data_IF_528512090658
#
_entry.id   IF_528512090658
#
_cell.length_a   1.000
_cell.length_b   1.000
_cell.length_c   1.000
_cell.angle_alpha   90.00
_cell.angle_beta   90.00
_cell.angle_gamma   90.00
#
_symmetry.space_group_name_H-M   'P 1'
#
loop_
_entity.id
_entity.type
_entity.pdbx_description
1 polymer ?
#
# COMPACT_ATOMS: atom_id res chain seq x y z
N UNK A 1 39.32 15.55 -106.44
CA UNK A 1 38.65 16.22 -106.66
C UNK A 1 39.45 16.76 -108.51
N UNK A 2 38.69 16.45 -109.34
CA UNK A 2 39.44 16.81 -110.94
C UNK A 2 39.10 18.06 -111.26
N UNK A 3 39.76 19.16 -111.68
CA UNK A 3 39.01 20.33 -112.62
C UNK A 3 38.79 19.66 -114.01
N UNK A 4 37.89 19.91 -114.48
CA UNK A 4 37.64 20.29 -116.27
C UNK A 4 39.22 20.93 -116.70
N UNK A 5 39.92 20.82 -117.93
CA UNK A 5 41.20 21.61 -118.11
C UNK A 5 40.64 23.30 -118.44
N UNK A 6 39.38 23.66 -118.72
CA UNK A 6 39.26 25.17 -118.51
C UNK A 6 39.03 25.56 -117.46
N UNK A 7 38.97 24.95 -116.53
CA UNK A 7 38.64 25.36 -114.76
C UNK A 7 39.88 25.72 -114.39
N UNK A 8 40.93 24.35 -115.00
CA UNK A 8 42.03 24.16 -114.64
C UNK A 8 43.01 25.41 -115.01
N UNK A 9 43.16 25.98 -116.01
CA UNK A 9 43.78 27.05 -116.29
C UNK A 9 43.36 28.18 -116.16
N UNK A 10 42.15 28.47 -115.53
CA UNK A 10 41.45 29.59 -114.89
C UNK A 10 41.90 29.45 -113.32
N UNK A 11 42.07 28.60 -112.78
CA UNK A 11 42.45 28.35 -111.17
C UNK A 11 44.18 28.44 -111.24
N UNK A 12 44.81 28.08 -112.27
CA UNK A 12 46.63 28.40 -112.58
C UNK A 12 46.72 29.89 -112.55
N UNK A 13 45.97 30.37 -113.66
CA UNK A 13 46.22 32.07 -114.00
C UNK A 13 45.77 32.60 -112.79
N UNK A 14 44.69 32.25 -111.99
CA UNK A 14 44.42 33.20 -110.83
C UNK A 14 45.50 32.78 -109.58
N UNK A 15 45.80 31.79 -109.68
CA UNK A 15 47.09 31.22 -108.42
C UNK A 15 48.29 32.04 -108.73
N UNK A 16 48.50 31.76 -110.02
CA UNK A 16 49.74 32.72 -110.80
C UNK A 16 49.84 34.42 -110.34
N UNK A 17 48.71 34.84 -110.60
CA UNK A 17 47.83 36.15 -110.19
C UNK A 17 48.21 36.71 -108.78
N UNK A 18 48.02 35.67 -107.87
CA UNK A 18 48.11 35.91 -106.96
C UNK A 18 50.02 35.18 -106.09
N UNK A 19 50.45 34.48 -106.78
CA UNK A 19 51.70 34.30 -106.67
C UNK A 19 52.61 35.46 -107.25
N UNK A 20 52.02 36.27 -108.48
CA UNK A 20 52.88 37.86 -108.20
C UNK A 20 52.36 38.95 -107.39
N UNK A 21 51.23 38.84 -107.16
CA UNK A 21 50.88 39.89 -106.54
C UNK A 21 51.60 39.76 -104.85
N UNK A 22 51.91 38.38 -104.64
CA UNK A 22 52.71 38.38 -103.22
C UNK A 22 54.15 38.36 -103.38
N UNK A 23 54.45 38.02 -104.46
CA UNK A 23 56.02 38.86 -104.90
C UNK A 23 55.98 40.09 -104.74
N UNK A 24 54.95 40.78 -105.52
CA UNK A 24 54.69 42.48 -105.68
C UNK A 24 55.01 43.16 -103.80
N UNK A 25 53.84 41.47 -102.83
CA UNK A 25 53.51 42.04 -101.72
C UNK A 25 55.29 41.72 -100.83
N UNK A 26 55.73 40.76 -100.80
CA UNK A 26 57.21 40.74 -100.75
C UNK A 26 58.11 41.74 -100.99
N UNK A 27 58.77 42.28 -102.54
CA UNK A 27 59.37 43.35 -103.02
C UNK A 27 58.36 44.86 -102.13
N UNK A 28 57.68 45.30 -101.76
CA UNK A 28 56.89 45.90 -101.10
C UNK A 28 57.20 45.92 -99.43
N UNK A 29 57.37 44.82 -98.98
CA UNK A 29 57.64 45.07 -97.83
C UNK A 29 59.05 44.66 -97.85
N UNK A 30 59.74 44.07 -98.40
CA UNK A 30 61.46 44.49 -98.68
C UNK A 30 62.06 45.83 -99.04
N UNK A 31 60.89 46.83 -99.71
CA UNK A 31 61.59 48.00 -99.96
C UNK A 31 61.12 49.04 -98.77
N UNK A 32 59.90 48.80 -98.24
CA UNK A 32 59.85 49.13 -96.93
C UNK A 32 60.81 49.18 -95.83
N UNK A 33 61.43 47.65 -95.47
CA UNK A 33 62.69 47.67 -94.55
C UNK A 33 63.58 48.44 -95.17
N UNK A 34 63.91 48.37 -96.33
CA UNK A 34 65.43 49.09 -97.24
C UNK A 34 64.70 50.69 -97.09
N UNK A 35 64.13 50.87 -96.97
CA UNK A 35 63.60 52.89 -96.68
C UNK A 35 63.56 53.16 -95.62
N UNK A 36 62.96 51.81 -94.78
CA UNK A 36 62.47 52.42 -93.42
C UNK A 36 64.01 51.92 -92.10
N UNK A 37 65.40 52.65 -92.83
CA UNK A 37 66.35 52.06 -92.08
C UNK A 37 66.53 52.54 -90.65
N UNK A 38 66.15 53.46 -90.40
CA UNK A 38 66.24 54.32 -89.03
C UNK A 38 65.37 54.74 -88.16
N UNK A 39 63.98 54.10 -88.63
CA UNK A 39 62.70 54.32 -87.62
C UNK A 39 61.94 53.65 -86.76
N UNK A 40 62.39 51.61 -87.30
CA UNK A 40 61.04 51.31 -86.84
C UNK A 40 61.81 49.95 -85.75
N UNK A 41 61.14 49.97 -84.73
CA UNK A 41 61.91 48.79 -83.39
C UNK A 41 62.05 47.72 -83.54
N UNK A 42 62.80 47.27 -82.80
CA UNK A 42 63.35 45.61 -83.34
C UNK A 42 62.45 44.51 -83.51
N UNK A 43 60.69 44.55 -82.75
CA UNK A 43 59.73 43.71 -82.28
C UNK A 43 59.38 43.45 -83.92
N UNK A 44 59.05 44.87 -84.76
CA UNK A 44 58.52 45.14 -85.46
C UNK A 44 58.87 44.53 -87.33
N UNK A 45 60.77 44.73 -86.44
CA UNK A 45 61.44 44.23 -87.79
C UNK A 45 61.31 42.68 -87.33
N UNK A 46 61.39 41.93 -86.29
CA UNK A 46 61.28 40.36 -86.10
C UNK A 46 59.68 40.18 -86.78
N UNK A 47 59.21 40.68 -87.05
CA UNK A 47 57.69 40.42 -87.17
C UNK A 47 57.36 40.46 -88.88
N UNK A 48 58.15 42.16 -89.57
CA UNK A 48 57.98 41.85 -91.00
C UNK A 48 58.86 41.11 -91.71
N UNK A 49 60.37 40.58 -90.96
CA UNK A 49 60.96 39.52 -91.16
C UNK A 49 60.47 38.02 -91.47
N UNK A 50 59.43 37.84 -90.69
CA UNK A 50 59.28 36.41 -90.30
C UNK A 50 57.72 36.69 -91.45
N UNK A 51 57.23 37.76 -91.64
CA UNK A 51 56.12 38.11 -92.75
C UNK A 51 56.79 37.98 -94.19
N UNK A 52 57.74 38.44 -93.91
CA UNK A 52 58.43 38.57 -95.68
C UNK A 52 58.41 36.71 -95.25
N UNK A 53 59.12 36.36 -94.87
CA UNK A 53 59.45 34.57 -94.76
C UNK A 53 58.21 33.79 -95.20
N UNK A 54 57.35 34.24 -94.66
CA UNK A 54 56.07 33.86 -94.54
C UNK A 54 55.31 33.81 -95.88
N UNK A 55 55.62 34.98 -96.61
CA UNK A 55 54.99 35.75 -97.73
C UNK A 55 55.59 34.78 -98.87
N UNK A 56 57.12 34.84 -98.45
CA UNK A 56 58.08 33.91 -99.90
C UNK A 56 57.67 32.29 -99.38
N UNK A 57 57.67 31.64 -98.47
CA UNK A 57 57.25 30.62 -98.26
C UNK A 57 55.53 30.34 -99.05
N UNK A 58 54.55 31.33 -99.14
CA UNK A 58 53.17 30.90 -99.37
C UNK A 58 53.60 31.33 -101.00
N UNK A 59 54.21 32.19 -101.27
CA UNK A 59 54.55 32.11 -103.58
C UNK A 59 54.94 30.60 -103.20
N UNK A 60 56.18 29.75 -102.59
CA UNK A 60 56.88 28.97 -103.43
C UNK A 60 55.67 27.62 -103.30
N UNK A 61 55.05 28.10 -102.43
CA UNK A 61 53.80 26.76 -101.98
C UNK A 61 52.48 27.10 -103.47
N UNK A 62 52.63 28.48 -103.63
CA UNK A 62 50.94 28.58 -104.52
C UNK A 62 52.29 28.86 -106.14
N UNK A 63 53.02 28.83 -106.46
CA UNK A 63 53.87 28.08 -107.66
C UNK A 63 53.69 26.62 -107.88
N UNK A 64 54.08 26.36 -106.42
CA UNK A 64 54.05 24.36 -106.80
C UNK A 64 52.79 23.98 -106.71
N UNK A 65 51.19 25.28 -106.73
CA UNK A 65 50.40 24.44 -106.71
C UNK A 65 49.84 25.17 -107.81
N UNK A 66 50.36 26.00 -108.26
CA UNK A 66 50.36 26.58 -110.38
C UNK A 66 50.31 25.04 -111.09
N UNK A 67 52.08 24.63 -110.84
CA UNK A 67 52.13 23.44 -111.43
C UNK A 67 51.49 22.09 -111.10
N UNK A 68 50.75 21.72 -109.91
CA UNK A 68 50.01 20.85 -109.60
C UNK A 68 48.93 20.86 -110.36
N UNK A 69 47.91 21.93 -110.48
CA UNK A 69 47.13 22.21 -110.91
C UNK A 69 47.36 22.21 -112.79
N UNK A 70 48.43 22.76 -113.05
CA UNK A 70 48.37 22.67 -114.64
C UNK A 70 48.79 20.94 -115.30
N UNK A 71 49.84 20.60 -114.30
CA UNK A 71 49.88 19.10 -115.16
C UNK A 71 49.09 17.91 -114.70
N UNK A 72 48.11 18.46 -113.61
CA UNK A 72 47.48 17.08 -113.07
C UNK A 72 46.35 17.36 -112.95
N UNK A 73 45.67 18.69 -113.05
CA UNK A 73 44.16 19.06 -113.15
C UNK A 73 43.41 19.09 -111.65
N UNK A 74 44.55 18.80 -110.70
CA UNK A 74 43.94 18.32 -109.17
C UNK A 74 44.78 19.78 -108.42
N UNK A 75 44.15 19.38 -107.28
CA UNK A 75 44.76 20.98 -105.78
C UNK A 75 44.81 20.10 -104.68
N UNK A 76 45.33 18.91 -104.43
CA UNK A 76 45.18 17.76 -103.30
C UNK A 76 46.04 18.52 -102.25
N UNK A 77 46.99 19.27 -102.13
CA UNK A 77 48.25 19.63 -101.60
C UNK A 77 47.26 20.73 -100.40
N UNK A 78 46.49 21.73 -101.22
CA UNK A 78 45.75 22.64 -100.49
C UNK A 78 44.63 22.19 -99.71
N UNK A 79 44.18 21.01 -99.33
CA UNK A 79 42.94 20.49 -98.77
C UNK A 79 44.14 19.85 -97.89
N UNK A 80 44.42 19.03 -97.91
CA UNK A 80 45.82 18.48 -96.89
C UNK A 80 46.31 19.53 -95.56
N UNK A 81 46.60 20.91 -96.86
CA UNK A 81 47.46 22.10 -95.85
C UNK A 81 46.32 22.93 -94.91
N UNK A 82 45.08 23.12 -95.60
CA UNK A 82 43.60 23.60 -95.03
C UNK A 82 43.02 22.74 -93.43
N UNK A 83 42.94 20.94 -93.80
CA UNK A 83 42.42 20.32 -92.72
C UNK A 83 43.73 20.28 -91.85
N UNK A 84 45.23 20.39 -91.62
CA UNK A 84 46.35 20.27 -90.93
C UNK A 84 46.06 21.95 -89.61
N UNK A 85 45.66 22.86 -90.45
CA UNK A 85 45.03 23.95 -89.89
C UNK A 85 44.21 23.93 -88.51
N UNK A 86 43.55 23.47 -89.78
CA UNK A 86 41.61 23.31 -88.43
C UNK A 86 42.20 22.29 -87.40
N UNK A 87 42.43 21.15 -87.61
CA UNK A 87 43.19 20.13 -86.74
C UNK A 87 44.06 20.55 -85.44
N UNK A 88 44.86 21.75 -85.72
CA UNK A 88 45.88 22.30 -85.05
C UNK A 88 44.58 23.37 -83.95
N UNK A 89 43.91 24.12 -84.86
CA UNK A 89 43.57 24.87 -83.80
C UNK A 89 42.67 24.20 -83.09
N UNK A 90 41.77 22.86 -82.99
CA UNK A 90 40.97 22.30 -82.68
C UNK A 90 41.68 21.29 -81.12
N UNK A 91 42.97 21.19 -81.55
CA UNK A 91 44.03 20.93 -80.39
C UNK A 91 44.14 21.70 -79.77
N UNK A 92 44.41 22.49 -79.56
CA UNK A 92 44.45 24.43 -78.76
C UNK A 92 43.53 24.59 -77.78
N UNK A 93 41.72 24.24 -78.69
CA UNK A 93 41.08 25.21 -77.72
C UNK A 93 40.26 23.26 -77.27
N UNK A 94 40.93 21.91 -77.55
CA UNK A 94 40.68 20.98 -76.83
C UNK A 94 41.86 21.19 -75.57
N UNK A 95 43.26 21.47 -75.69
CA UNK A 95 44.09 21.94 -74.54
C UNK A 95 43.88 22.73 -73.90
N UNK A 96 43.34 24.36 -73.89
CA UNK A 96 43.08 25.66 -73.02
C UNK A 96 41.86 24.51 -72.28
N UNK A 97 40.44 24.26 -72.69
CA UNK A 97 39.58 23.57 -72.36
C UNK A 97 40.43 22.18 -71.46
N UNK A 98 41.20 21.54 -71.92
CA UNK A 98 41.81 20.29 -70.56
C UNK A 98 42.16 21.39 -69.54
N UNK A 99 43.09 22.08 -69.76
CA UNK A 99 44.00 23.05 -68.66
C UNK A 99 42.79 23.96 -68.24
N UNK A 100 42.10 24.18 -68.00
CA UNK A 100 40.89 24.80 -67.48
C UNK A 100 40.26 23.79 -66.25
N UNK A 101 39.77 22.82 -67.15
CA UNK A 101 39.23 21.21 -66.78
C UNK A 101 40.23 21.17 -65.31
N UNK A 102 41.54 20.59 -65.59
CA UNK A 102 42.57 20.55 -64.65
C UNK A 102 42.68 21.43 -63.62
N UNK A 103 42.45 22.13 -64.09
CA UNK A 103 42.43 23.83 -62.67
C UNK A 103 41.30 23.68 -61.44
N UNK A 104 39.94 23.73 -62.00
CA UNK A 104 38.65 22.91 -61.53
C UNK A 104 38.93 22.27 -60.90
N UNK A 105 39.10 20.84 -61.23
CA UNK A 105 39.56 19.30 -60.76
C UNK A 105 40.52 19.39 -59.63
N UNK A 106 41.25 20.56 -59.56
CA UNK A 106 42.66 20.72 -58.46
C UNK A 106 41.83 21.30 -57.18
N UNK A 107 41.15 22.37 -58.03
CA UNK A 107 40.04 23.41 -56.46
C UNK A 107 39.04 22.87 -56.34
N UNK A 108 38.31 21.75 -56.80
CA UNK A 108 37.33 20.77 -55.83
C UNK A 108 38.17 19.75 -55.09
N UNK A 109 39.50 19.19 -55.80
CA UNK A 109 39.99 18.01 -55.16
C UNK A 109 40.70 19.14 -53.88
N UNK A 110 40.71 20.23 -53.56
CA UNK A 110 41.08 21.43 -52.39
C UNK A 110 39.94 21.61 -51.66
N UNK A 111 38.97 21.53 -52.01
CA UNK A 111 37.60 21.83 -51.44
C UNK A 111 37.43 20.31 -50.27
N UNK A 112 37.13 19.41 -51.48
CA UNK A 112 37.13 17.93 -51.03
C UNK A 112 37.91 17.36 -49.62
N UNK A 113 39.23 17.72 -49.81
CA UNK A 113 40.29 17.92 -48.52
C UNK A 113 39.80 18.57 -47.46
N UNK A 114 39.54 19.73 -47.29
CA UNK A 114 39.04 20.69 -46.60
C UNK A 114 37.78 19.96 -45.95
N UNK A 115 36.70 19.62 -46.67
CA UNK A 115 35.73 18.88 -46.39
C UNK A 115 35.83 17.88 -45.33
N UNK A 116 36.68 16.64 -45.49
CA UNK A 116 36.95 15.05 -45.33
C UNK A 116 37.38 16.03 -44.05
N UNK A 117 38.82 17.15 -43.73
CA UNK A 117 39.19 17.19 -42.48
C UNK A 117 37.96 17.76 -41.29
N UNK A 118 37.20 18.47 -41.86
CA UNK A 118 36.23 18.87 -41.10
C UNK A 118 35.06 17.68 -40.33
N UNK A 119 34.70 17.03 -41.75
CA UNK A 119 34.38 15.72 -40.94
C UNK A 119 34.51 15.26 -40.18
N UNK A 120 36.03 14.74 -40.56
CA UNK A 120 37.05 14.35 -38.93
C UNK A 120 36.76 14.69 -37.70
N UNK A 121 36.93 16.08 -38.06
CA UNK A 121 37.15 16.97 -36.67
C UNK A 121 35.67 16.89 -36.27
N UNK A 122 34.41 17.39 -36.56
CA UNK A 122 33.04 16.99 -36.42
C UNK A 122 32.96 15.58 -35.75
N UNK A 123 33.29 14.22 -36.09
CA UNK A 123 33.15 13.04 -35.58
C UNK A 123 33.84 12.79 -34.41
N UNK A 124 35.11 13.39 -34.39
CA UNK A 124 36.14 13.61 -33.27
C UNK A 124 34.84 14.28 -31.96
N UNK A 125 34.19 15.35 -32.30
CA UNK A 125 33.81 16.02 -31.62
C UNK A 125 32.55 15.27 -31.18
N UNK A 126 31.40 14.58 -31.69
CA UNK A 126 30.64 13.69 -31.84
C UNK A 126 31.26 12.67 -30.80
N UNK A 127 32.22 11.69 -30.93
CA UNK A 127 32.23 10.84 -30.01
C UNK A 127 32.68 11.05 -28.70
N UNK A 128 33.87 12.34 -28.36
CA UNK A 128 34.05 12.99 -26.77
C UNK A 128 32.87 13.39 -26.15
N UNK A 129 31.70 14.07 -27.08
CA UNK A 129 30.44 14.41 -26.27
C UNK A 129 29.74 13.17 -26.46
N UNK A 130 29.86 12.01 -27.01
CA UNK A 130 29.19 10.82 -26.63
C UNK A 130 29.58 10.25 -24.93
N UNK A 131 31.09 10.13 -25.32
CA UNK A 131 31.99 9.40 -24.26
C UNK A 131 31.39 10.34 -22.29
N UNK A 132 31.82 11.39 -22.57
CA UNK A 132 32.17 12.32 -21.47
C UNK A 132 29.97 12.38 -21.44
N UNK A 133 29.25 11.98 -22.14
CA UNK A 133 28.25 11.95 -21.58
C UNK A 133 27.58 11.09 -20.95
N UNK A 134 28.26 9.74 -21.69
CA UNK A 134 27.62 7.87 -21.36
C UNK A 134 28.67 8.07 -19.90
N UNK A 135 29.95 8.93 -19.89
CA UNK A 135 30.37 8.75 -18.07
C UNK A 135 29.62 9.05 -16.79
N UNK A 136 28.37 10.24 -17.31
CA UNK A 136 28.07 11.42 -16.34
C UNK A 136 26.91 10.59 -16.38
N UNK A 137 26.14 9.82 -16.92
CA UNK A 137 24.97 8.99 -16.97
C UNK A 137 25.99 7.87 -16.19
N UNK A 138 26.77 7.22 -16.36
CA UNK A 138 26.93 6.36 -15.72
C UNK A 138 27.39 6.79 -14.19
N UNK A 139 28.17 8.05 -13.55
CA UNK A 139 27.76 8.26 -12.32
C UNK A 139 26.54 8.73 -11.87
N UNK A 140 25.90 9.43 -12.53
CA UNK A 140 24.00 8.99 -12.04
C UNK A 140 23.79 7.96 -11.88
N UNK A 141 23.76 6.99 -12.27
CA UNK A 141 23.21 6.02 -12.10
C UNK A 141 23.96 5.03 -11.09
N UNK A 142 25.36 5.05 -11.03
CA UNK A 142 25.84 4.52 -9.70
C UNK A 142 25.23 5.60 -8.69
N UNK A 143 25.45 6.67 -8.64
CA UNK A 143 25.12 7.30 -6.94
C UNK A 143 23.14 6.55 -7.14
N UNK A 144 22.45 7.06 -7.74
CA UNK A 144 20.95 6.66 -7.33
C UNK A 144 21.00 4.87 -6.81
N UNK A 145 21.68 3.89 -7.72
CA UNK A 145 21.97 2.64 -7.08
C UNK A 145 22.68 2.52 -5.82
N UNK A 146 23.34 3.15 -5.37
CA UNK A 146 24.06 3.73 -3.76
C UNK A 146 22.69 4.24 -2.75
N UNK A 147 22.52 4.98 -3.41
CA UNK A 147 21.27 5.62 -3.05
C UNK A 147 19.96 5.24 -2.61
N UNK A 148 19.90 4.47 -3.69
CA UNK A 148 18.60 3.30 -3.61
C UNK A 148 18.84 2.09 -2.28
N UNK A 149 20.10 1.84 -2.19
CA UNK A 149 20.35 0.55 -1.26
C UNK A 149 20.40 1.03 -0.23
N UNK A 150 20.92 2.24 0.36
CA UNK A 150 21.16 3.17 1.70
C UNK A 150 19.48 3.12 1.89
N UNK A 151 18.59 3.85 1.06
CA UNK A 151 16.97 3.46 1.45
C UNK A 151 16.37 2.75 1.73
N UNK A 152 17.06 1.22 1.04
CA UNK A 152 16.69 0.08 0.98
C UNK A 152 16.77 -0.97 2.50
N UNK A 153 18.02 -0.54 2.63
CA UNK A 153 19.09 -1.33 4.00
C UNK A 153 17.79 -0.41 5.22
N UNK A 154 17.63 0.83 5.39
CA UNK A 154 17.23 1.65 6.57
C UNK A 154 15.63 1.38 6.29
N UNK A 155 15.12 1.10 5.78
CA UNK A 155 13.14 0.51 5.70
C UNK A 155 13.73 -1.23 5.91
N UNK A 156 14.50 -1.58 5.78
CA UNK A 156 14.74 -3.09 6.39
C UNK A 156 14.84 -2.95 7.68
N UNK A 157 15.69 -2.27 8.18
CA UNK A 157 15.81 -2.08 9.37
C UNK A 157 14.88 -1.80 10.22
N UNK A 158 13.89 -0.39 9.49
CA UNK A 158 12.46 -0.24 10.16
C UNK A 158 11.24 -1.15 10.54
N UNK A 159 11.29 -2.03 9.18
CA UNK A 159 10.58 -3.21 9.25
C UNK A 159 11.17 -4.21 10.32
N UNK A 160 12.30 -4.43 10.14
CA UNK A 160 12.49 -5.30 11.23
C UNK A 160 12.32 -4.72 12.98
N UNK A 161 12.48 -3.39 13.09
CA UNK A 161 12.41 -2.47 14.20
C UNK A 161 10.68 -2.62 14.52
N UNK A 162 9.97 -2.46 13.90
CA UNK A 162 8.11 -2.52 14.05
C UNK A 162 7.93 -4.33 14.32
N UNK A 163 8.66 -5.51 13.17
CA UNK A 163 8.58 -6.69 13.87
C UNK A 163 8.32 -7.31 14.91
N UNK A 164 9.87 -6.83 15.40
CA UNK A 164 10.67 -6.94 17.28
C UNK A 164 9.19 -6.27 17.90
N UNK A 165 8.38 -4.41 17.24
CA UNK A 165 7.80 -4.74 19.16
C UNK A 165 6.19 -4.97 17.95
N UNK A 166 5.94 -5.25 17.43
CA UNK A 166 4.36 -6.39 16.83
C UNK A 166 4.69 -7.67 18.08
N UNK A 167 6.00 -8.18 17.86
CA UNK A 167 5.85 -9.73 18.42
C UNK A 167 5.73 -9.58 19.84
N UNK A 168 6.37 -8.50 20.42
CA UNK A 168 6.36 -8.26 21.88
C UNK A 168 5.31 -7.47 22.58
N UNK A 169 4.39 -6.85 21.82
CA UNK A 169 3.48 -6.34 21.72
C UNK A 169 2.26 -7.51 22.37
N UNK A 170 2.55 -8.98 20.79
CA UNK A 170 1.81 -9.82 21.24
C UNK A 170 1.53 -10.30 22.03
N UNK A 171 2.83 -10.67 22.29
CA UNK A 171 3.70 -12.00 23.22
C UNK A 171 2.94 -10.97 24.91
N UNK A 172 3.05 -9.59 25.48
CA UNK A 172 2.39 -9.52 26.60
C UNK A 172 1.11 -9.19 26.48
N UNK A 173 0.55 -9.00 25.60
CA UNK A 173 -1.25 -9.49 25.39
C UNK A 173 -1.76 -10.50 25.80
N UNK A 174 -0.84 -11.29 25.07
CA UNK A 174 -1.12 -12.97 25.74
C UNK A 174 -1.06 -13.16 27.24
N UNK A 175 0.27 -12.54 27.45
CA UNK A 175 0.12 -13.06 28.90
C UNK A 175 -1.15 -11.92 29.86
N UNK A 176 -0.93 -10.57 29.52
CA UNK A 176 -1.74 -9.69 30.31
C UNK A 176 -3.47 -10.67 29.90
N UNK A 177 -3.95 -11.13 28.99
CA UNK A 177 -5.53 -11.91 28.98
C UNK A 177 -5.16 -13.12 29.50
N UNK A 178 -4.01 -13.84 30.19
CA UNK A 178 -3.71 -15.03 30.75
C UNK A 178 -4.17 -14.44 32.32
N UNK A 179 -3.25 -13.51 32.36
CA UNK A 179 -3.24 -13.16 33.34
C UNK A 179 -4.86 -12.38 34.14
N UNK A 180 -5.23 -11.92 33.49
CA UNK A 180 -6.67 -11.41 33.69
C UNK A 180 -8.17 -12.24 33.58
N UNK A 181 -7.53 -13.52 32.68
CA UNK A 181 -8.55 -14.52 33.02
C UNK A 181 -8.44 -15.75 33.85
N UNK A 182 -6.95 -15.74 34.65
CA UNK A 182 -6.77 -16.48 35.50
C UNK A 182 -7.55 -15.64 37.10
N UNK A 183 -6.93 -14.13 37.10
CA UNK A 183 -7.28 -13.66 38.44
C UNK A 183 -9.53 -13.39 38.15
N UNK A 184 -9.64 -13.36 37.20
CA UNK A 184 -10.91 -13.51 37.12
C UNK A 184 -12.05 -15.55 37.72
N UNK A 185 -10.99 -15.92 36.77
CA UNK A 185 -11.58 -17.72 37.82
C UNK A 185 -11.37 -17.54 39.54
N UNK A 186 -9.95 -17.00 39.55
CA UNK A 186 -9.91 -17.06 41.45
C UNK A 186 -10.91 -16.34 42.04
N UNK A 187 -11.42 -14.77 41.55
CA UNK A 187 -12.28 -13.73 42.17
C UNK A 187 -13.83 -14.86 41.99
N UNK A 188 -13.96 -15.49 40.77
CA UNK A 188 -14.97 -16.28 40.76
C UNK A 188 -15.05 -17.55 42.15
N UNK A 189 -14.10 -17.97 42.07
CA UNK A 189 -13.92 -19.35 43.10
C UNK A 189 -14.17 -18.81 44.85
N UNK A 190 -13.56 -17.58 45.01
CA UNK A 190 -13.76 -17.06 46.08
C UNK A 190 -15.02 -16.62 46.53
N UNK A 191 -15.50 -15.80 45.33
CA UNK A 191 -17.09 -15.54 45.69
C UNK A 191 -18.12 -16.46 45.60
N UNK A 192 -18.14 -17.75 44.76
CA UNK A 192 -18.76 -18.89 45.05
C UNK A 192 -18.21 -19.67 46.65
N UNK A 193 -17.65 -19.80 47.02
CA UNK A 193 -17.29 -20.16 48.66
C UNK A 193 -17.53 -19.33 49.19
N UNK A 194 -17.65 -17.54 48.99
CA UNK A 194 -18.16 -16.94 49.93
C UNK A 194 -19.72 -16.92 50.26
N UNK A 195 -20.29 -17.57 48.86
CA UNK A 195 -22.09 -17.45 48.83
C UNK A 195 -22.47 -19.05 49.33
N UNK A 196 -21.55 -19.94 49.38
CA UNK A 196 -22.05 -21.32 49.69
C UNK A 196 -21.56 -20.94 51.38
N UNK A 197 -20.91 -20.44 52.35
CA UNK A 197 -20.71 -20.25 53.55
C UNK A 197 -21.71 -19.68 54.04
N UNK A 198 -22.14 -18.45 53.05
CA UNK A 198 -23.32 -17.47 53.76
C UNK A 198 -24.60 -18.20 53.88
N UNK A 199 -24.68 -19.01 52.70
CA UNK A 199 -26.27 -19.64 52.45
C UNK A 199 -25.95 -21.03 53.21
N UNK A 200 -25.00 -21.65 54.07
CA UNK A 200 -24.76 -22.53 55.12
C UNK A 200 -25.24 -21.74 56.36
N UNK A 201 -24.68 -20.88 56.92
CA UNK A 201 -24.73 -20.09 57.98
C UNK A 201 -26.47 -19.46 57.94
N UNK A 202 -26.96 -19.04 56.63
CA UNK A 202 -28.16 -18.09 56.69
C UNK A 202 -29.17 -19.87 56.96
N UNK A 203 -28.99 -20.63 56.82
CA UNK A 203 -30.16 -21.89 56.74
C UNK A 203 -29.75 -22.48 58.32
N UNK A 204 -28.66 -22.19 58.73
CA UNK A 204 -27.96 -22.82 60.50
C UNK A 204 -29.26 -21.97 61.18
N UNK A 205 -28.80 -20.55 60.93
CA UNK A 205 -29.75 -19.49 61.53
C UNK A 205 -31.20 -19.53 61.43
N UNK A 206 -32.05 -20.04 60.07
CA UNK A 206 -32.82 -20.32 59.83
C UNK A 206 -33.26 -21.30 60.95
N UNK A 207 -32.81 -22.34 60.99
CA UNK A 207 -33.03 -23.50 61.97
C UNK A 207 -32.80 -23.38 63.44
N UNK A 208 -32.22 -23.21 63.95
CA UNK A 208 -31.78 -22.33 65.19
C UNK A 208 -32.96 -21.58 65.58
N UNK A 209 -34.05 -20.55 64.56
CA UNK A 209 -34.96 -19.81 65.09
C UNK A 209 -36.65 -20.82 64.88
N UNK A 210 -35.63 -21.12 64.02
CA UNK A 210 -37.14 -22.85 63.81
C UNK A 210 -37.24 -23.24 65.37
N UNK A 211 -36.10 -23.71 65.85
CA UNK A 211 -35.91 -24.63 66.92
C UNK A 211 -36.60 -24.07 68.19
N UNK A 212 -36.13 -22.56 68.60
CA UNK A 212 -35.92 -21.90 69.57
C UNK A 212 -38.01 -20.96 69.25
N UNK A 213 -37.95 -21.08 68.15
CA UNK A 213 -39.99 -21.22 67.57
C UNK A 213 -40.54 -21.79 68.94
N UNK A 214 -40.06 -23.58 67.77
CA UNK A 214 -41.01 -24.59 69.05
C UNK A 214 -40.81 -24.87 70.10
N UNK A 215 -39.91 -24.61 70.61
CA UNK A 215 -39.40 -24.35 72.02
C UNK A 215 -40.51 -23.71 72.52
N UNK A 216 -40.66 -22.32 72.26
CA UNK A 216 -41.50 -21.47 72.72
C UNK A 216 -42.92 -21.56 72.81
N UNK A 217 -43.60 -22.53 71.49
CA UNK A 217 -44.64 -22.84 71.33
C UNK A 217 -44.88 -23.73 72.53
N UNK A 218 -44.18 -24.57 72.62
CA UNK A 218 -44.20 -26.04 73.17
C UNK A 218 -44.47 -25.48 74.51
N UNK A 219 -43.67 -24.39 75.06
CA UNK A 219 -43.71 -23.72 76.46
C UNK A 219 -44.98 -23.21 76.67
N UNK A 220 -45.09 -22.63 75.73
CA UNK A 220 -47.01 -21.73 76.24
C UNK A 220 -47.59 -22.63 75.95
N UNK A 221 -47.78 -24.17 75.35
CA UNK A 221 -49.17 -24.97 75.38
C UNK A 221 -48.79 -25.44 76.95
N UNK A 222 -47.71 -25.74 76.79
CA UNK A 222 -47.76 -26.10 78.53
C UNK A 222 -48.17 -25.52 80.01
N UNK A 223 -47.69 -24.32 79.39
CA UNK A 223 -48.55 -23.09 80.23
C UNK A 223 -50.08 -22.59 79.99
N UNK A 224 -50.42 -22.97 79.05
CA UNK A 224 -51.98 -22.86 78.68
C UNK A 224 -52.81 -24.61 79.59
N UNK A 225 -52.00 -25.36 79.09
CA UNK A 225 -52.31 -26.36 80.33
C UNK A 225 -52.67 -26.49 81.79
N UNK A 226 -51.18 -26.19 82.01
CA UNK A 226 -50.92 -25.78 83.36
C UNK A 226 -52.27 -24.77 84.09
N UNK A 227 -52.39 -24.14 83.37
CA UNK A 227 -53.68 -22.57 83.55
C UNK A 227 -55.05 -23.34 83.71
N UNK A 228 -55.44 -24.27 82.82
CA UNK A 228 -56.55 -24.89 82.39
C UNK A 228 -56.87 -25.83 83.87
N UNK A 229 -55.62 -26.67 83.99
CA UNK A 229 -55.56 -27.37 85.49
C UNK A 229 -55.64 -27.10 86.88
N UNK A 230 -55.03 -25.59 86.72
CA UNK A 230 -55.49 -24.57 88.44
C UNK A 230 -56.88 -24.42 88.48
N UNK A 231 -57.48 -23.71 87.25
CA UNK A 231 -58.98 -23.36 86.88
C UNK A 231 -60.23 -24.92 87.79
N UNK A 232 -59.72 -25.84 87.03
CA UNK A 232 -60.28 -26.77 86.99
C UNK A 232 -60.52 -27.55 88.80
N UNK A 233 -59.05 -27.23 89.00
CA UNK A 233 -58.94 -27.84 90.49
C UNK A 233 -59.45 -26.59 91.15
N UNK A 234 -59.47 -25.18 91.29
CA UNK A 234 -60.02 -24.39 92.17
C UNK A 234 -61.69 -24.29 91.67
N UNK A 235 -61.92 -24.76 90.73
CA UNK A 235 -63.55 -25.17 90.94
C UNK A 235 -63.57 -26.13 91.70
N UNK A 236 -62.81 -27.41 91.77
CA UNK A 236 -63.56 -28.58 92.33
C UNK A 236 -63.53 -28.15 93.61
N UNK A 237 -62.66 -27.42 94.08
CA UNK A 237 -62.37 -26.88 95.83
C UNK A 237 -63.49 -26.66 95.94
N UNK A 238 -64.21 -24.96 95.13
CA UNK A 238 -65.47 -24.70 95.24
C UNK A 238 -66.66 -25.37 95.47
N UNK A 239 -66.88 -26.44 94.71
CA UNK A 239 -67.70 -27.40 94.90
C UNK A 239 -67.61 -28.55 95.88
N UNK A 240 -66.82 -28.72 96.46
CA UNK A 240 -66.75 -29.56 97.60
C UNK A 240 -66.87 -28.37 98.86
N UNK A 241 -66.38 -26.92 98.70
CA UNK A 241 -66.82 -26.07 100.23
C UNK A 241 -68.21 -25.83 100.00
N UNK A 242 -68.99 -25.77 98.83
CA UNK A 242 -70.17 -25.99 98.96
C UNK A 242 -70.76 -26.98 99.47
N UNK A 243 -70.58 -28.25 99.12
CA UNK A 243 -71.05 -29.36 99.49
C UNK A 243 -71.29 -29.76 100.83
N UNK A 244 -69.59 -29.35 101.42
CA UNK A 244 -69.38 -29.54 102.53
C UNK A 244 -70.16 -28.53 103.93
N UNK A 245 -70.44 -26.88 103.20
CA UNK A 245 -71.64 -26.39 103.81
C UNK A 245 -73.32 -26.89 103.65
N UNK A 246 -73.03 -27.73 102.61
CA UNK A 246 -74.90 -28.51 102.47
C UNK A 246 -74.99 -29.25 103.78
N UNK A 247 -73.90 -30.09 103.63
CA UNK A 247 -73.72 -31.37 104.77
C UNK A 247 -73.74 -30.52 105.99
N UNK A 248 -72.95 -30.05 106.22
CA UNK A 248 -72.95 -29.25 107.88
C UNK A 248 -74.69 -28.47 107.98
N UNK A 249 -75.15 -27.85 107.56
CA UNK A 249 -76.54 -27.22 106.92
C UNK A 249 -77.66 -28.58 107.50
N UNK A 250 -77.46 -29.64 106.75
CA UNK A 250 -78.45 -30.63 107.01
C UNK A 250 -78.05 -31.47 108.50
N UNK A 251 -76.72 -31.66 108.68
CA UNK A 251 -76.59 -32.41 110.06
C UNK A 251 -76.84 -31.07 110.91
N UNK A 252 -76.75 -30.01 110.99
CA UNK A 252 -77.44 -29.26 112.23
C UNK A 252 -78.67 -29.25 112.13
N UNK A 253 -79.95 -29.05 111.12
CA UNK A 253 -81.18 -29.69 111.03
C UNK A 253 -81.12 -30.68 111.50
N UNK A 254 -80.38 -32.09 111.79
CA UNK A 254 -80.62 -33.46 111.99
C UNK A 254 -80.82 -33.46 113.68
N UNK A 255 -79.54 -32.72 114.25
CA UNK A 255 -79.37 -32.29 115.37
C UNK A 255 -80.36 -31.61 115.74
N UNK A 256 -80.69 -30.34 115.33
CA UNK A 256 -81.84 -29.82 116.13
C UNK A 256 -82.95 -30.29 115.83
N UNK A 257 -83.69 -31.05 115.41
CA UNK A 257 -84.78 -31.88 115.47
C UNK A 257 -84.74 -33.23 115.98
N UNK A 258 -83.25 -33.84 116.42
CA UNK A 258 -83.10 -34.62 117.04
C UNK A 258 -83.17 -34.05 118.92
N UNK A 259 -82.41 -33.28 119.07
CA UNK A 259 -83.02 -31.87 120.55
C UNK A 259 -84.28 -31.83 121.05
N UNK A 260 -85.21 -31.64 119.96
CA UNK A 260 -86.35 -31.13 119.64
C UNK A 260 -87.76 -32.42 120.07
N UNK A 261 -87.31 -33.18 119.48
CA UNK A 261 -87.47 -34.88 119.80
C UNK A 261 -87.23 -35.33 121.25
N UNK A 262 -85.92 -35.07 121.70
CA UNK A 262 -85.64 -35.85 122.81
C UNK A 262 -86.10 -34.90 123.95
N UNK A 263 -86.36 -33.42 123.83
CA UNK A 263 -87.12 -32.41 124.69
C UNK A 263 -88.49 -32.72 124.54
N UNK A 264 -89.26 -33.49 123.60
CA UNK A 264 -90.58 -33.65 123.62
C UNK A 264 -91.17 -34.57 124.34
N UNK A 265 -89.79 -35.76 123.85
CA UNK A 265 -90.27 -36.80 124.89
C UNK A 265 -89.61 -36.80 126.44
N UNK A 266 -89.59 -36.15 127.03
CA UNK A 266 -88.61 -35.81 127.94
C UNK A 266 -90.20 -35.07 128.59
N UNK A 267 -90.72 -34.29 127.71
CA UNK A 267 -91.97 -33.24 128.28
C UNK A 267 -93.24 -34.41 128.54
N UNK A 268 -93.05 -35.20 127.73
CA UNK A 268 -94.17 -36.69 127.68
C UNK A 268 -93.96 -37.52 128.97
N UNK A 269 -92.59 -37.54 129.36
CA UNK A 269 -92.44 -38.33 130.45
C UNK A 269 -92.82 -37.39 131.63
N UNK A 270 -92.61 -36.19 131.66
CA UNK A 270 -92.98 -35.27 132.72
C UNK A 270 -94.18 -34.97 132.71
N UNK A 271 -94.99 -35.13 132.10
CA UNK A 271 -96.15 -34.49 132.23
C UNK A 271 -97.30 -36.16 132.04
N UNK A 272 -97.13 -36.96 132.20
CA UNK A 272 -97.09 -38.52 132.61
C UNK A 272 -98.31 -38.47 131.04
N UNK A 273 -97.90 -37.94 129.74
CA UNK A 273 -98.68 -38.59 128.47
C UNK A 273 -98.33 -39.10 127.73
N UNK A 274 -99.15 -39.85 126.95
CA UNK A 274 -98.76 -41.18 126.16
C UNK A 274 -98.78 -42.54 127.03
N UNK A 275 -98.01 -43.14 126.82
CA UNK A 275 -97.67 -44.45 127.23
C UNK A 275 -96.92 -44.81 128.85
N UNK A 276 -96.82 -43.36 129.32
CA UNK A 276 -96.14 -43.03 130.64
C UNK A 276 -96.89 -42.55 131.80
N UNK A 277 -97.96 -42.50 131.19
CA UNK A 277 -99.20 -42.69 131.77
C UNK A 277 -99.21 -43.01 133.36
N UNK A 278 -99.31 -42.58 134.66
CA UNK A 278 -98.98 -43.74 135.83
C UNK A 278 -100.31 -44.17 135.83
N UNK A 279 -100.72 -45.26 135.59
CA UNK A 279 -101.92 -45.88 136.45
C UNK A 279 -101.21 -47.07 137.61
N UNK A 280 -101.85 -46.00 138.93
CA UNK A 280 -101.45 -46.99 139.83
C UNK A 280 -102.44 -48.39 140.13
N UNK A 281 -101.84 -49.62 140.36
CA UNK A 281 -101.85 -50.19 141.16
C UNK A 281 -101.04 -51.53 141.27
N UNK A 282 -101.24 -52.43 142.32
CA UNK A 282 -100.71 -53.14 143.40
C UNK A 282 -99.81 -54.66 142.53
N UNK A 283 -98.61 -54.45 143.84
CA UNK A 283 -97.71 -55.48 144.20
C UNK A 283 -98.02 -56.77 144.30
N UNK A 284 -96.66 -57.33 144.78
CA UNK A 284 -96.87 -59.04 145.41
C UNK A 284 -96.91 -59.92 143.80
N UNK A 285 -95.62 -60.89 143.99
CA UNK A 285 -94.74 -61.89 144.70
C UNK A 285 -93.68 -62.83 143.85
N UNK A 286 -93.21 -63.88 143.86
CA UNK A 286 -91.85 -63.95 144.68
C UNK A 286 -91.10 -64.63 144.73
N UNK A 287 -89.57 -64.20 144.39
CA UNK A 287 -88.30 -65.02 145.64
C UNK A 287 -87.40 -66.12 145.16
N UNK A 288 -86.36 -65.79 145.26
CA UNK A 288 -85.45 -67.31 144.83
C UNK A 288 -85.05 -66.97 143.48
N UNK A 289 -83.79 -67.61 143.20
CA UNK A 289 -82.09 -68.11 144.41
C UNK A 289 -81.07 -68.16 143.91
N UNK A 290 -79.87 -67.50 144.64
CA UNK A 290 -78.68 -66.32 144.73
C UNK A 290 -77.43 -67.59 145.16
N UNK A 291 -76.45 -67.98 143.90
CA UNK A 291 -75.08 -68.34 144.23
C UNK A 291 -74.66 -68.83 142.87
N UNK A 292 -73.22 -68.55 142.38
CA UNK A 292 -71.82 -68.22 143.19
C UNK A 292 -70.88 -67.43 142.22
N UNK A 293 -70.11 -66.41 142.54
CA UNK A 293 -69.35 -66.05 143.26
C UNK A 293 -68.01 -66.48 142.27
N UNK A 294 -67.31 -65.71 141.61
CA UNK A 294 -66.15 -65.77 141.43
C UNK A 294 -64.79 -66.85 141.76
N UNK A 295 -64.02 -66.58 140.66
CA UNK A 295 -62.69 -66.77 140.51
C UNK A 295 -62.24 -65.35 140.19
#
# INVERSE_FOLDING_TARGET
>A
MSLSEIQSLRVAAALEHFAHRLQTLEHSILLKISVEIDAAPAQERSSLIKLVTECKRMSQEISHLCHEVEQRQSFSSLQLFSEKIREKIELEDRKTTVMRQQQEIQEKNKEIKKLKLQQKKLALQVNAKKTTSEEKNHKKCEQIQEETLQTASLQEEELEFVRKRLREEERVHTESQKFLLDQNQEVQKELHMRKEQTQQSLNEKKQQLYDVSRKKTLALDKLMEMRRMVREMEQLVMEDKVEQQRLQKEQAKVTAATKVQAWWRGCMVRRGLGPFRKTEDNVKDKKKKKKGKKK
#
